data_IF_063744501328
#
_entry.id   IF_063744501328
#
_cell.length_a   1.000
_cell.length_b   1.000
_cell.length_c   1.000
_cell.angle_alpha   90.00
_cell.angle_beta   90.00
_cell.angle_gamma   90.00
#
_symmetry.space_group_name_H-M   'P 1'
#
loop_
_entity.id
_entity.type
_entity.pdbx_description
1 polymer ?
#
# COMPACT_ATOMS: atom_id res chain seq x y z
N UNK A 1 8.62 -5.93 8.70
CA UNK A 1 8.75 -4.56 8.15
C UNK A 1 9.94 -5.15 7.27
N UNK A 2 10.31 -3.91 6.53
CA UNK A 2 11.38 -4.55 5.44
C UNK A 2 11.77 -2.89 5.08
N UNK A 3 13.27 -2.86 4.71
CA UNK A 3 13.59 -1.66 4.39
C UNK A 3 14.61 -1.72 2.99
N UNK A 4 14.35 -1.10 2.19
CA UNK A 4 15.28 -1.61 1.17
C UNK A 4 14.79 -1.83 -0.43
N UNK A 5 15.03 -2.55 -0.75
CA UNK A 5 14.18 -3.30 -2.22
C UNK A 5 13.78 -4.41 -2.04
N UNK A 6 12.10 -4.96 -2.21
CA UNK A 6 11.80 -5.83 -1.83
C UNK A 6 11.11 -6.23 -3.51
N UNK A 7 10.96 -7.54 -4.11
CA UNK A 7 10.34 -8.41 -5.05
C UNK A 7 9.85 -9.25 -4.53
N UNK A 8 8.59 -9.65 -4.89
CA UNK A 8 7.46 -10.47 -4.23
C UNK A 8 7.09 -11.22 -6.41
N UNK A 9 6.96 -12.27 -6.31
CA UNK A 9 6.36 -12.90 -7.78
C UNK A 9 5.02 -12.67 -7.70
N UNK A 10 4.54 -13.36 -6.39
CA UNK A 10 3.24 -13.56 -6.57
C UNK A 10 2.08 -12.56 -5.55
N UNK A 11 1.36 -12.96 -4.71
CA UNK A 11 0.83 -12.48 -3.51
C UNK A 11 1.45 -12.45 -2.16
N UNK A 12 0.80 -11.20 -1.63
CA UNK A 12 1.19 -10.93 -0.11
C UNK A 12 0.28 -11.01 0.74
N UNK A 13 0.35 -12.15 1.64
CA UNK A 13 -1.03 -11.84 2.51
C UNK A 13 0.06 -12.32 4.02
N UNK A 14 -0.78 -10.98 5.18
CA UNK A 14 -0.08 -10.91 6.27
C UNK A 14 -0.82 -10.20 7.31
N UNK A 15 -0.63 -10.54 8.57
CA UNK A 15 -1.77 -9.29 9.34
C UNK A 15 -1.19 -7.66 9.46
N UNK A 16 0.61 -7.94 9.40
CA UNK A 16 0.88 -6.47 9.50
C UNK A 16 1.62 -6.29 7.84
N UNK A 17 1.93 -5.52 7.44
CA UNK A 17 2.99 -4.87 5.97
C UNK A 17 3.59 -3.71 6.55
N UNK A 18 4.84 -3.48 6.66
CA UNK A 18 5.44 -2.45 6.71
C UNK A 18 6.79 -2.20 5.71
N UNK A 19 6.64 -1.52 4.94
CA UNK A 19 8.19 -1.26 3.69
C UNK A 19 8.35 0.28 3.80
N UNK A 20 9.55 0.15 4.18
CA UNK A 20 9.97 1.45 3.63
C UNK A 20 10.88 1.54 2.56
N UNK A 21 10.50 1.98 1.27
CA UNK A 21 11.38 1.45 0.18
C UNK A 21 11.98 2.67 -0.07
N UNK A 22 13.65 2.09 -0.06
CA UNK A 22 14.76 2.91 -0.76
C UNK A 22 15.35 2.95 -2.12
N UNK A 23 14.63 1.83 -2.84
CA UNK A 23 15.31 1.02 -3.99
C UNK A 23 13.57 0.49 -4.43
N UNK A 24 13.61 0.32 -6.25
CA UNK A 24 12.24 0.11 -6.76
C UNK A 24 12.56 -1.53 -5.89
N UNK A 25 10.66 -1.29 -5.38
CA UNK A 25 9.81 -2.56 -4.94
C UNK A 25 8.94 -3.23 -5.87
N UNK A 26 8.43 -4.44 -6.11
CA UNK A 26 7.70 -4.96 -6.96
C UNK A 26 6.93 -5.99 -6.49
N UNK A 27 5.72 -5.91 -6.02
CA UNK A 27 4.91 -6.83 -5.77
C UNK A 27 3.95 -7.55 -7.02
N UNK A 28 4.22 -8.77 -7.17
CA UNK A 28 3.28 -8.63 -8.89
C UNK A 28 2.02 -8.93 -8.66
N UNK A 29 1.38 -9.45 -7.63
CA UNK A 29 -0.03 -9.63 -7.26
C UNK A 29 -0.12 -8.62 -6.24
N UNK A 30 -0.78 -9.13 -5.52
CA UNK A 30 -1.71 -8.78 -4.38
C UNK A 30 -1.22 -8.60 -3.20
N UNK A 31 -1.22 -7.23 -2.55
CA UNK A 31 -1.15 -7.25 -0.97
C UNK A 31 -2.16 -7.23 -0.19
N UNK A 32 -2.44 -8.31 1.14
CA UNK A 32 -3.39 -8.32 1.71
C UNK A 32 -2.73 -8.15 3.05
N UNK A 33 -3.66 -6.93 3.94
CA UNK A 33 -3.27 -7.29 5.03
C UNK A 33 -4.15 -6.33 6.26
N UNK A 34 -4.46 -6.87 7.05
CA UNK A 34 -5.10 -5.75 7.79
C UNK A 34 -4.12 -4.50 8.22
N UNK A 35 -3.31 -4.48 8.41
CA UNK A 35 -2.61 -3.23 8.12
C UNK A 35 -1.33 -2.90 7.25
N UNK A 36 -1.26 -2.11 6.51
CA UNK A 36 -0.67 -1.55 5.21
C UNK A 36 -0.13 -0.47 5.28
N UNK A 37 1.25 -0.23 5.80
CA UNK A 37 1.87 1.19 5.73
C UNK A 37 3.33 0.41 4.76
N UNK A 38 3.37 2.20 4.10
CA UNK A 38 4.36 1.89 2.74
C UNK A 38 4.38 3.25 2.76
N UNK A 39 6.29 3.25 2.92
CA UNK A 39 6.91 4.80 2.77
C UNK A 39 8.17 4.99 1.65
N UNK A 40 8.23 5.93 1.42
CA UNK A 40 9.15 6.43 0.18
C UNK A 40 10.61 7.00 1.03
N UNK A 41 11.54 5.72 1.00
CA UNK A 41 12.96 5.78 2.10
C UNK A 41 13.91 6.82 0.36
N UNK A 42 14.75 6.77 0.86
CA UNK A 42 15.70 7.62 0.09
C UNK A 42 17.32 6.71 0.29
N UNK A 43 17.88 6.19 -0.25
CA UNK A 43 19.13 4.49 -0.86
C UNK A 43 20.18 5.38 -0.99
N UNK A 44 20.89 6.08 1.06
CA UNK A 44 22.55 6.47 0.61
C UNK A 44 23.41 5.26 0.23
N UNK A 45 24.01 5.71 -0.66
CA UNK A 45 25.42 4.67 -0.90
C UNK A 45 26.57 5.37 -0.27
N UNK A 46 27.20 4.77 0.48
CA UNK A 46 28.90 5.20 1.50
C UNK A 46 29.62 4.38 0.71
N UNK A 47 30.50 4.98 0.18
CA UNK A 47 31.60 4.47 -0.42
C UNK A 47 33.14 5.02 0.63
N UNK A 48 33.48 3.90 1.22
CA UNK A 48 34.84 4.07 1.80
C UNK A 48 36.23 4.05 0.87
N UNK A 49 37.12 4.74 1.05
CA UNK A 49 38.32 4.91 0.53
C UNK A 49 39.65 4.71 1.48
N UNK A 50 40.34 4.09 2.12
CA UNK A 50 40.89 4.63 3.37
C UNK A 50 39.98 5.14 4.52
N UNK A 51 40.80 6.14 4.72
CA UNK A 51 40.33 6.86 6.19
C UNK A 51 38.78 8.00 5.26
N UNK A 52 38.80 8.10 3.86
CA UNK A 52 38.10 8.90 3.37
C UNK A 52 36.62 7.75 3.30
N UNK A 53 35.16 8.95 3.87
CA UNK A 53 34.09 8.38 4.09
C UNK A 53 33.41 9.42 2.38
N UNK A 54 33.08 9.09 1.57
CA UNK A 54 32.60 9.37 0.31
C UNK A 54 30.65 8.93 0.30
N UNK A 55 29.82 10.19 0.73
CA UNK A 55 28.04 9.55 1.01
C UNK A 55 27.73 9.93 -0.12
N UNK A 56 26.99 9.19 -1.01
CA UNK A 56 26.41 9.83 -2.46
C UNK A 56 24.70 9.37 -1.98
N UNK A 57 23.72 10.20 -1.74
CA UNK A 57 22.31 9.88 -1.57
C UNK A 57 21.83 9.87 -2.89
N UNK A 58 20.83 9.21 -3.23
CA UNK A 58 20.32 9.08 -4.49
C UNK A 58 19.10 9.52 -4.59
N UNK A 59 19.48 10.80 -5.33
CA UNK A 59 17.99 11.18 -5.45
C UNK A 59 16.83 11.54 -5.93
N UNK A 60 16.67 9.99 -6.18
CA UNK A 60 15.28 9.01 -6.31
C UNK A 60 14.89 8.22 -5.51
N UNK A 61 14.12 8.91 -4.45
CA UNK A 61 12.97 8.05 -3.38
C UNK A 61 12.79 6.95 -4.31
N UNK A 62 12.62 5.44 -3.34
CA UNK A 62 12.66 3.82 -3.53
C UNK A 62 10.68 4.61 -3.53
N UNK A 63 10.48 3.13 -4.44
CA UNK A 63 8.89 2.89 -5.11
C UNK A 63 8.76 1.65 -4.88
N UNK A 64 7.17 1.34 -4.69
CA UNK A 64 6.53 0.06 -4.40
C UNK A 64 5.74 -0.22 -5.74
N UNK A 65 6.01 -0.95 -6.62
CA UNK A 65 5.16 -1.17 -7.51
C UNK A 65 3.96 -2.67 -7.05
N UNK A 66 2.64 -2.13 -7.07
CA UNK A 66 1.47 -3.71 -6.84
C UNK A 66 0.71 -3.64 -7.85
N UNK A 67 0.44 -4.89 -7.97
CA UNK A 67 -1.16 -4.88 -8.58
C UNK A 67 -2.40 -4.17 -7.81
N UNK A 68 -2.92 -5.33 -6.56
CA UNK A 68 -3.78 -4.33 -5.39
C UNK A 68 -3.32 -4.38 -4.06
N UNK A 69 -3.65 -3.77 -3.81
CA UNK A 69 -4.16 -3.30 -2.05
C UNK A 69 -5.14 -3.33 -1.42
N UNK A 70 -5.11 -4.18 -0.12
CA UNK A 70 -6.41 -4.80 0.30
C UNK A 70 -5.72 -4.39 2.06
N UNK A 71 -6.92 -3.99 2.57
CA UNK A 71 -6.44 -3.96 4.26
C UNK A 71 -7.60 -3.31 5.32
N UNK A 72 -7.81 -3.28 6.33
CA UNK A 72 -8.30 -2.35 7.10
C UNK A 72 -7.77 -1.27 7.26
N UNK A 73 -6.33 -0.74 7.70
CA UNK A 73 -6.19 0.11 7.28
C UNK A 73 -4.68 0.93 6.32
N UNK A 74 -4.84 1.20 5.73
CA UNK A 74 -3.77 1.68 4.26
C UNK A 74 -3.49 2.95 4.24
N UNK A 75 -2.06 3.00 4.24
CA UNK A 75 -1.19 4.47 4.41
C UNK A 75 0.26 4.08 3.34
N UNK A 76 -0.36 4.66 2.02
CA UNK A 76 0.95 4.80 1.36
C UNK A 76 1.31 5.99 0.74
N UNK A 77 2.51 5.63 0.31
CA UNK A 77 3.28 6.84 -0.36
C UNK A 77 4.48 6.29 -1.23
N UNK A 78 4.64 6.94 -2.10
CA UNK A 78 5.54 6.48 -3.37
C UNK A 78 5.05 4.85 -3.55
N UNK A 79 4.02 4.78 -4.35
CA UNK A 79 3.22 3.78 -4.33
C UNK A 79 2.41 3.80 -5.84
N UNK A 80 2.73 2.76 -6.91
CA UNK A 80 2.14 2.98 -7.69
C UNK A 80 1.32 1.35 -8.20
N UNK A 81 -0.09 1.83 -8.15
CA UNK A 81 -1.18 0.28 -7.92
C UNK A 81 -2.39 0.50 -8.84
N UNK A 82 -2.91 -0.53 -9.32
CA UNK A 82 -4.30 -0.80 -10.13
C UNK A 82 -5.67 -0.70 -9.07
N UNK A 83 -5.26 -0.65 -7.87
CA UNK A 83 -6.63 -0.62 -7.20
C UNK A 83 -6.09 -0.54 -5.75
N UNK A 84 -7.14 -0.14 -4.92
CA UNK A 84 -6.80 -0.16 -3.08
C UNK A 84 -8.43 -0.51 -2.75
N UNK A 85 -8.32 -1.52 -2.07
CA UNK A 85 -9.39 -1.32 -1.15
C UNK A 85 -9.03 -1.35 0.67
N UNK A 86 -10.13 -0.54 0.98
CA UNK A 86 -9.48 -0.35 2.63
C UNK A 86 -10.93 -0.15 3.69
N UNK A 87 -10.43 0.11 4.69
CA UNK A 87 -11.70 0.23 5.73
C UNK A 87 -11.40 2.05 5.53
N UNK A 88 -9.70 2.12 5.99
CA UNK A 88 -9.37 3.56 5.76
C UNK A 88 -8.41 3.38 5.65
N UNK A 89 -8.10 4.44 3.94
CA UNK A 89 -7.19 4.46 3.54
C UNK A 89 -6.28 5.78 3.07
N UNK A 90 -5.16 6.01 3.50
CA UNK A 90 -4.33 7.55 2.97
C UNK A 90 -3.66 7.45 1.91
N UNK A 91 -3.78 7.70 1.16
CA UNK A 91 -3.57 7.99 -0.27
C UNK A 91 -1.99 8.75 -0.72
N UNK A 92 -1.14 8.99 0.02
CA UNK A 92 0.08 9.98 0.61
C UNK A 92 0.89 10.20 -0.86
N UNK A 93 1.53 11.06 -0.51
CA UNK A 93 2.30 11.79 -1.87
C UNK A 93 3.32 11.12 -2.16
N UNK A 94 3.52 11.11 -4.21
CA UNK A 94 3.82 10.25 -4.93
C UNK A 94 3.18 9.24 -5.55
N UNK A 95 2.08 8.79 -5.06
CA UNK A 95 1.06 7.79 -5.06
C UNK A 95 0.48 8.15 -6.46
N UNK A 96 0.15 6.62 -6.88
CA UNK A 96 -0.38 6.71 -8.50
C UNK A 96 -1.32 5.24 -8.39
N UNK A 97 -2.27 5.49 -8.26
CA UNK A 97 -3.61 4.66 -8.18
C UNK A 97 -4.37 5.00 -9.91
N UNK A 98 -4.15 3.97 -10.28
CA UNK A 98 -4.74 3.35 -11.87
C UNK A 98 -6.33 3.18 -12.17
N UNK A 99 -6.63 2.22 -11.02
CA UNK A 99 -8.13 2.23 -11.07
C UNK A 99 -8.73 3.20 -9.28
N UNK A 100 -9.84 2.61 -9.19
CA UNK A 100 -10.65 2.86 -8.54
C UNK A 100 -9.74 2.63 -6.97
N UNK A 101 -10.79 3.74 -5.88
CA UNK A 101 -9.93 3.26 -4.56
C UNK A 101 -11.75 3.22 -3.68
N UNK A 102 -11.53 1.86 -2.62
CA UNK A 102 -12.73 1.67 -2.23
C UNK A 102 -12.39 1.68 -0.63
N UNK A 103 -13.38 2.56 -0.29
CA UNK A 103 -13.06 2.81 1.60
C UNK A 103 -14.60 2.43 2.12
N UNK A 104 -14.35 2.25 3.23
CA UNK A 104 -15.73 1.96 4.07
C UNK A 104 -16.14 3.05 5.06
N UNK A 105 -14.98 3.54 5.39
CA UNK A 105 -15.13 4.72 6.61
C UNK A 105 -14.00 6.19 6.04
N UNK A 106 -12.94 6.44 5.90
CA UNK A 106 -12.42 7.58 5.61
C UNK A 106 -11.19 6.99 4.42
N UNK A 107 -11.15 8.54 3.86
CA UNK A 107 -10.26 8.09 2.69
C UNK A 107 -9.21 9.38 2.47
N UNK A 108 -8.30 9.68 2.48
CA UNK A 108 -7.46 10.82 2.49
C UNK A 108 -6.34 10.68 1.34
N UNK A 109 -6.48 11.74 0.58
CA UNK A 109 -5.58 11.87 -0.43
C UNK A 109 -4.78 13.25 -0.51
N UNK A 110 -3.24 12.67 -0.61
CA UNK A 110 -2.81 13.88 -0.70
C UNK A 110 -2.50 14.66 -2.42
N UNK A 111 -2.51 15.56 -2.08
CA UNK A 111 -2.57 16.89 -3.67
C UNK A 111 -1.46 16.51 -4.53
N UNK A 112 -0.47 15.71 -4.26
CA UNK A 112 0.53 15.35 -4.99
C UNK A 112 0.49 14.27 -5.12
N UNK A 113 -0.65 13.21 -5.12
CA UNK A 113 -1.20 11.83 -5.28
C UNK A 113 -1.96 12.10 -6.62
N UNK A 114 -1.63 10.84 -7.74
CA UNK A 114 -2.76 10.62 -8.54
C UNK A 114 -3.99 9.54 -8.42
N UNK A 115 -4.73 9.37 -8.72
CA UNK A 115 -5.98 8.76 -8.67
C UNK A 115 -6.64 8.98 -9.91
N UNK A 116 -6.31 7.90 -10.89
CA UNK A 116 -7.14 8.18 -12.23
C UNK A 116 -8.47 7.72 -12.28
N UNK A 117 -8.67 6.68 -11.32
CA UNK A 117 -10.59 6.04 -11.09
C UNK A 117 -11.22 7.12 -9.79
N UNK A 118 -11.80 6.58 -9.61
CA UNK A 118 -13.22 7.26 -8.47
C UNK A 118 -12.31 6.36 -6.99
N UNK A 119 -12.74 7.56 -6.27
CA UNK A 119 -13.20 7.31 -4.83
C UNK A 119 -14.23 6.78 -4.65
N UNK A 120 -14.08 5.42 -4.07
CA UNK A 120 -15.84 4.84 -3.78
C UNK A 120 -16.17 4.16 -2.68
N UNK A 121 -17.08 5.14 -1.94
CA UNK A 121 -17.53 4.68 -0.68
C UNK A 121 -18.23 3.18 -0.51
N UNK A 122 -17.67 2.29 -0.17
CA UNK A 122 -18.49 0.93 0.05
C UNK A 122 -19.16 0.90 1.62
N UNK A 123 -20.60 0.64 1.20
CA UNK A 123 -21.15 -0.13 2.88
C UNK A 123 -20.34 -1.05 2.85
N UNK A 124 -20.39 -1.46 4.50
CA UNK A 124 -20.17 -2.96 5.09
C UNK A 124 -21.33 -3.57 4.74
N UNK A 125 -21.13 -4.54 3.98
CA UNK A 125 -22.04 -5.53 3.86
C UNK A 125 -22.45 -6.24 5.12
N UNK A 126 -23.71 -5.51 5.39
CA UNK A 126 -24.05 -6.66 6.76
C UNK A 126 -24.21 -7.99 6.65
N UNK A 127 -23.81 -9.08 6.95
CA UNK A 127 -24.04 -10.16 6.91
C UNK A 127 -25.46 -10.68 7.24
N UNK A 128 -26.19 -10.82 6.08
CA UNK A 128 -27.21 -11.64 6.81
C UNK A 128 -28.19 -12.40 7.69
N UNK A 129 -28.37 -11.63 8.64
CA UNK A 129 -28.94 -12.47 9.97
C UNK A 129 -30.08 -13.29 8.64
N UNK A 130 -30.20 -14.47 8.36
CA UNK A 130 -31.01 -15.49 8.01
C UNK A 130 -31.29 -16.12 9.36
N UNK A 131 -32.34 -15.34 9.92
CA UNK A 131 -33.12 -15.85 10.90
C UNK A 131 -33.81 -17.11 10.28
N UNK A 132 -33.41 -18.41 10.50
CA UNK A 132 -33.90 -19.25 10.34
C UNK A 132 -35.32 -19.66 11.67
N UNK A 133 -36.30 -19.07 11.48
CA UNK A 133 -37.49 -19.11 12.04
C UNK A 133 -38.22 -20.30 11.71
N UNK A 134 -38.78 -21.17 13.04
CA UNK A 134 -39.31 -22.57 13.03
C UNK A 134 -40.07 -22.71 12.15
N UNK A 135 -40.29 -24.20 11.49
CA UNK A 135 -41.20 -24.58 11.26
C UNK A 135 -41.75 -25.46 12.71
N UNK A 136 -43.29 -25.20 12.70
CA UNK A 136 -44.10 -26.32 13.06
C UNK A 136 -44.58 -27.40 12.92
N UNK A 137 -44.43 -28.98 13.18
CA UNK A 137 -45.42 -30.10 12.10
C UNK A 137 -44.63 -31.08 13.47
#
# INVERSE_FOLDING_TARGET
>A
MASGSLRVGGDVECRSFELTAEGRSVIRGSLRAEEVVVRGGEARTVVRIGPLEISVSRRRRGFLKVGRVEGANVDLEYVECEEVRARRVRIGKGCRVMGNVYYAEEAEVDPAAVVRGQLVRVEPSNGGEQRGGGDRG
#
